data_IF_410649550288
#
_entry.id   IF_410649550288
#
_cell.length_a   1.000
_cell.length_b   1.000
_cell.length_c   1.000
_cell.angle_alpha   90.00
_cell.angle_beta   90.00
_cell.angle_gamma   90.00
#
_symmetry.space_group_name_H-M   'P 1'
#
loop_
_entity.id
_entity.type
_entity.pdbx_description
1 polymer ?
#
# COMPACT_ATOMS: atom_id res chain seq x y z
N UNK A 1 10.39 -0.43 4.35
CA UNK A 1 10.67 0.89 5.22
C UNK A 1 12.11 0.72 5.92
N UNK A 2 12.69 2.06 6.80
CA UNK A 2 13.56 1.94 7.82
C UNK A 2 13.02 1.38 9.12
N UNK A 3 13.95 0.71 9.52
CA UNK A 3 13.81 0.23 10.85
C UNK A 3 12.15 -0.43 10.73
N UNK A 4 12.13 -0.47 11.90
CA UNK A 4 10.62 -1.67 12.01
C UNK A 4 9.73 -0.13 13.13
N UNK A 5 7.87 -0.37 12.34
CA UNK A 5 7.25 0.58 13.44
C UNK A 5 6.79 -0.42 14.64
N UNK A 6 6.56 0.53 15.03
CA UNK A 6 5.83 -0.10 16.59
C UNK A 6 4.32 -0.36 16.23
N UNK A 7 3.73 -0.95 17.67
CA UNK A 7 2.30 -1.72 17.30
C UNK A 7 1.29 -0.47 17.43
N UNK A 8 1.59 0.50 17.99
CA UNK A 8 0.97 1.99 18.17
C UNK A 8 1.30 2.80 16.96
N UNK A 9 2.32 2.59 16.20
CA UNK A 9 2.75 3.53 14.92
C UNK A 9 1.60 3.01 13.54
N UNK A 10 1.79 1.35 13.57
CA UNK A 10 0.88 0.67 12.94
C UNK A 10 -0.94 1.14 13.16
N UNK A 11 -0.96 0.99 14.02
CA UNK A 11 -2.39 1.50 14.65
C UNK A 11 -3.07 2.75 14.38
N UNK A 12 -1.81 3.75 14.65
CA UNK A 12 -2.21 5.24 14.16
C UNK A 12 -2.39 4.87 12.16
N UNK A 13 -1.68 4.26 11.77
CA UNK A 13 -1.47 4.38 10.10
C UNK A 13 -2.95 3.81 9.87
N UNK A 14 -3.27 2.62 10.57
CA UNK A 14 -4.58 1.89 10.30
C UNK A 14 -5.66 2.59 10.28
N UNK A 15 -5.38 3.74 11.30
CA UNK A 15 -6.89 4.87 11.61
C UNK A 15 -6.64 6.17 10.60
N UNK A 16 -5.84 5.87 10.19
CA UNK A 16 -5.12 7.14 9.12
C UNK A 16 -4.83 7.98 9.62
N UNK A 17 -3.53 9.21 9.56
CA UNK A 17 -3.19 10.34 9.90
C UNK A 17 -4.02 11.68 9.44
N UNK A 18 -3.53 12.73 9.89
CA UNK A 18 -3.67 13.84 8.39
C UNK A 18 -2.69 14.26 7.90
N UNK A 19 -3.39 14.34 6.90
CA UNK A 19 -2.27 14.92 5.40
C UNK A 19 -2.77 15.67 4.88
N UNK A 20 -2.17 16.50 4.72
CA UNK A 20 -2.73 17.85 4.11
C UNK A 20 -4.20 18.39 4.38
N UNK A 21 -3.60 18.85 5.80
CA UNK A 21 -4.91 19.48 6.30
C UNK A 21 -5.97 18.44 6.90
N UNK A 22 -6.48 17.07 6.22
CA UNK A 22 -7.65 15.82 5.94
C UNK A 22 -6.74 14.84 6.42
N UNK A 23 -7.89 14.35 7.23
CA UNK A 23 -7.32 12.60 7.74
C UNK A 23 -7.38 11.70 6.60
N UNK A 24 -6.46 11.02 6.55
CA UNK A 24 -6.29 9.74 4.98
C UNK A 24 -7.84 8.44 5.96
N UNK A 25 -8.17 8.17 4.67
CA UNK A 25 -8.99 6.67 5.02
C UNK A 25 -8.03 5.76 5.84
N UNK A 26 -9.08 5.33 6.69
CA UNK A 26 -8.55 4.02 7.27
C UNK A 26 -7.83 2.73 6.25
N UNK A 27 -6.32 2.56 6.28
CA UNK A 27 -6.08 1.87 5.64
C UNK A 27 -5.61 0.30 6.46
N UNK A 28 -5.71 -1.15 5.81
CA UNK A 28 -4.98 -2.06 5.81
C UNK A 28 -3.18 -2.29 5.88
N UNK A 29 -3.05 -2.28 6.86
CA UNK A 29 -1.13 -2.25 7.13
C UNK A 29 -1.40 -3.62 8.12
N UNK A 30 -0.15 -4.45 7.64
CA UNK A 30 0.16 -5.84 8.08
C UNK A 30 1.65 -5.56 8.13
N UNK A 31 2.29 -6.21 8.86
CA UNK A 31 3.96 -6.43 8.67
C UNK A 31 4.27 -8.08 8.06
N UNK A 32 4.70 -7.59 7.13
CA UNK A 32 4.97 -9.15 6.18
C UNK A 32 6.39 -9.73 6.94
N UNK A 33 7.48 -8.86 6.74
CA UNK A 33 8.69 -9.47 7.52
C UNK A 33 9.43 -8.15 7.81
N UNK A 34 10.44 -8.68 9.16
CA UNK A 34 11.53 -7.80 9.41
C UNK A 34 12.75 -8.19 8.64
N UNK A 35 13.90 -7.18 8.52
CA UNK A 35 15.22 -7.51 8.56
C UNK A 35 16.30 -6.86 9.17
N UNK A 36 17.32 -7.10 8.85
CA UNK A 36 18.08 -6.78 9.24
C UNK A 36 18.44 -5.03 9.72
N UNK A 37 17.84 -4.06 8.20
CA UNK A 37 18.10 -2.97 7.87
C UNK A 37 16.81 -2.61 7.92
N UNK A 38 15.41 -3.25 8.36
CA UNK A 38 14.30 -2.69 8.52
C UNK A 38 12.75 -3.31 8.51
N UNK A 39 11.89 -3.05 7.55
CA UNK A 39 11.12 -4.40 7.59
C UNK A 39 9.89 -3.88 6.30
N UNK A 40 9.24 -4.79 5.99
CA UNK A 40 8.55 -4.64 4.89
C UNK A 40 6.96 -5.08 5.17
N UNK A 41 6.03 -4.17 4.88
CA UNK A 41 4.70 -3.79 5.43
C UNK A 41 3.78 -4.32 4.03
N UNK A 42 2.78 -5.07 4.30
CA UNK A 42 1.65 -4.69 2.91
C UNK A 42 0.47 -4.09 3.25
N UNK A 43 0.52 -3.04 2.42
CA UNK A 43 -0.26 -1.62 2.29
C UNK A 43 -2.01 -1.73 1.01
N UNK A 44 -2.99 -2.14 1.85
CA UNK A 44 -3.89 -1.74 1.10
C UNK A 44 -4.61 -0.27 1.50
N UNK A 45 -5.05 0.86 0.24
CA UNK A 45 -5.71 1.58 0.55
C UNK A 45 -6.81 2.11 -0.51
N UNK A 46 -7.72 2.71 -0.02
CA UNK A 46 -8.91 3.12 -0.61
C UNK A 46 -9.38 4.25 -1.20
N UNK A 47 -7.81 5.07 -1.28
CA UNK A 47 -7.44 7.05 -1.83
C UNK A 47 -6.38 6.63 -2.77
N UNK A 48 -5.92 7.99 -3.12
CA UNK A 48 -4.65 7.49 -3.63
C UNK A 48 -4.19 9.31 -3.79
N UNK A 49 -3.75 9.95 -2.33
CA UNK A 49 -3.29 11.03 -2.31
C UNK A 49 -1.73 10.89 -2.89
N UNK A 50 -1.62 12.37 -3.29
CA UNK A 50 -0.16 12.68 -3.84
C UNK A 50 1.11 12.16 -2.67
N UNK A 51 1.78 10.76 -2.86
CA UNK A 51 2.73 10.13 -2.05
C UNK A 51 2.54 9.78 -0.45
N UNK A 52 1.28 9.95 -0.31
CA UNK A 52 0.49 9.11 0.76
C UNK A 52 1.59 8.10 1.06
N UNK A 53 1.65 7.02 0.84
CA UNK A 53 2.52 6.21 1.61
C UNK A 53 3.71 6.42 1.87
N UNK A 54 4.71 7.01 0.92
CA UNK A 54 5.96 7.60 1.53
C UNK A 54 6.15 8.92 2.80
N UNK A 55 5.15 9.75 2.75
CA UNK A 55 4.47 10.66 3.63
C UNK A 55 4.24 10.32 4.58
N UNK A 56 3.45 9.59 4.94
CA UNK A 56 2.79 9.03 5.88
C UNK A 56 3.91 8.36 6.87
N UNK A 57 4.49 7.49 5.94
CA UNK A 57 5.85 6.42 6.59
C UNK A 57 7.09 7.34 6.77
N UNK A 58 7.45 8.35 6.08
CA UNK A 58 8.38 9.37 7.07
C UNK A 58 7.28 10.23 8.23
N UNK A 59 6.45 10.65 8.44
CA UNK A 59 6.01 11.24 9.47
C UNK A 59 6.02 10.18 10.58
N UNK A 60 5.99 8.96 10.69
CA UNK A 60 5.60 8.16 11.21
C UNK A 60 7.41 7.96 12.04
N UNK A 61 8.44 8.13 11.05
CA UNK A 61 9.86 7.81 11.26
C UNK A 61 10.60 6.99 10.88
N UNK A 62 9.86 6.28 9.69
CA UNK A 62 9.63 5.33 9.03
C UNK A 62 9.79 5.06 7.61
N UNK A 63 10.68 6.17 6.91
CA UNK A 63 11.12 6.50 5.67
C UNK A 63 11.20 5.23 4.52
N UNK A 64 10.50 5.22 3.62
CA UNK A 64 10.36 4.48 2.34
C UNK A 64 11.45 4.33 1.33
N UNK A 65 12.09 3.39 1.49
CA UNK A 65 13.10 2.77 0.55
C UNK A 65 12.82 1.64 -0.83
N UNK A 66 11.89 1.60 -0.58
CA UNK A 66 11.16 0.48 -1.45
C UNK A 66 9.62 0.70 -1.47
N UNK A 67 9.24 1.11 -2.48
CA UNK A 67 7.44 0.61 -2.67
C UNK A 67 6.99 0.08 -4.54
N UNK A 68 6.55 -0.52 -4.11
CA UNK A 68 5.83 -1.47 -5.60
C UNK A 68 4.44 -1.82 -5.27
N UNK A 69 3.46 -1.32 -6.43
CA UNK A 69 2.18 -1.33 -6.12
C UNK A 69 2.04 -2.91 -6.85
N UNK A 70 1.52 -3.79 -5.80
CA UNK A 70 1.24 -5.34 -6.25
C UNK A 70 0.22 -5.72 -7.19
N UNK A 71 -1.00 -4.81 -6.79
CA UNK A 71 -2.29 -4.91 -6.97
C UNK A 71 -3.31 -3.64 -7.33
N UNK A 72 -4.40 -3.61 -8.26
CA UNK A 72 -5.13 -2.46 -8.35
C UNK A 72 -6.71 -3.45 -8.08
N UNK A 73 -7.20 -3.02 -7.08
CA UNK A 73 -8.34 -4.05 -6.80
C UNK A 73 -8.26 -5.48 -7.18
N UNK A 74 -8.86 -5.93 -7.56
CA UNK A 74 -8.81 -7.65 -7.53
C UNK A 74 -7.84 -7.95 -8.92
N UNK A 75 -7.08 -6.95 -9.61
CA UNK A 75 -6.12 -7.12 -10.65
C UNK A 75 -4.56 -7.29 -10.10
N UNK A 76 -4.07 -8.79 -10.17
CA UNK A 76 -2.52 -8.43 -9.47
C UNK A 76 -1.78 -8.80 -10.67
N UNK A 77 -0.81 -8.03 -10.07
CA UNK A 77 0.67 -7.81 -11.01
C UNK A 77 0.92 -9.29 -11.44
N UNK A 78 1.12 -10.14 -10.81
CA UNK A 78 1.18 -11.47 -11.36
C UNK A 78 2.54 -11.58 -11.23
N UNK A 79 3.25 -12.22 -13.03
CA UNK A 79 4.59 -12.59 -13.75
C UNK A 79 5.09 -11.66 -13.94
N UNK A 80 4.17 -10.43 -14.04
CA UNK A 80 4.89 -9.61 -15.40
C UNK A 80 5.97 -8.86 -15.05
N UNK A 81 6.92 -8.88 -15.72
CA UNK A 81 8.63 -8.44 -15.56
C UNK A 81 8.29 -6.78 -15.54
N UNK A 82 9.61 -6.16 -15.28
CA UNK A 82 9.59 -4.83 -14.47
C UNK A 82 9.42 -4.27 -16.11
N UNK A 83 8.83 -3.24 -16.63
CA UNK A 83 8.89 -2.53 -17.35
C UNK A 83 8.04 -2.68 -18.89
N UNK A 84 7.62 -4.32 -18.63
CA UNK A 84 6.75 -4.98 -19.65
C UNK A 84 5.38 -4.45 -19.12
N UNK A 85 4.56 -4.79 -20.50
CA UNK A 85 3.01 -4.84 -20.27
C UNK A 85 2.13 -6.01 -21.11
N UNK A 86 1.16 -6.22 -21.18
CA UNK A 86 -0.08 -7.05 -21.54
C UNK A 86 -0.99 -6.09 -21.76
N UNK A 87 -2.28 -6.75 -22.92
CA UNK A 87 -3.13 -6.34 -22.81
C UNK A 87 -4.00 -7.08 -21.65
N UNK A 88 -5.35 -6.70 -20.99
CA UNK A 88 -6.39 -7.05 -20.10
C UNK A 88 -7.24 -7.85 -20.79
N UNK A 89 -7.15 -9.00 -20.42
CA UNK A 89 -8.13 -10.44 -20.71
C UNK A 89 -9.44 -9.91 -20.42
N UNK A 90 -10.45 -10.62 -20.93
CA UNK A 90 -12.05 -10.79 -20.09
C UNK A 90 -11.92 -10.63 -18.38
N UNK A 91 -11.22 -12.06 -18.28
CA UNK A 91 -11.25 -11.89 -16.78
C UNK A 91 -11.09 -11.21 -16.43
N UNK A 92 -9.44 -10.24 -16.55
CA UNK A 92 -9.19 -9.21 -15.99
C UNK A 92 -9.70 -8.29 -16.31
N UNK A 93 -10.77 -7.74 -17.14
CA UNK A 93 -12.02 -6.71 -16.75
C UNK A 93 -13.14 -7.43 -16.46
N UNK A 94 -13.69 -8.32 -15.82
CA UNK A 94 -14.63 -8.55 -15.22
C UNK A 94 -14.10 -8.14 -13.73
N UNK A 95 -12.55 -8.94 -13.27
CA UNK A 95 -12.30 -8.57 -11.70
C UNK A 95 -11.86 -7.15 -11.61
N UNK A 96 -12.13 -6.25 -12.78
CA UNK A 96 -12.02 -4.69 -12.25
C UNK A 96 -13.59 -4.18 -12.67
N UNK A 97 -14.34 -4.70 -13.24
CA UNK A 97 -16.10 -4.12 -13.51
C UNK A 97 -16.87 -4.68 -12.36
N UNK A 98 -16.41 -5.77 -11.81
CA UNK A 98 -17.24 -6.59 -10.68
C UNK A 98 -16.81 -5.42 -9.47
N UNK A 99 -17.51 -4.93 -8.88
CA UNK A 99 -18.22 -4.25 -8.26
C UNK A 99 -17.95 -5.54 -6.63
N UNK A 100 -16.49 -5.56 -6.35
CA UNK A 100 -16.96 -5.99 -4.85
C UNK A 100 -17.39 -5.37 -4.09
N UNK A 101 -18.52 -5.66 -3.69
CA UNK A 101 -19.72 -5.85 -2.48
C UNK A 101 -18.71 -5.77 -1.40
N UNK A 102 -17.62 -4.99 -1.02
CA UNK A 102 -17.02 -5.05 0.67
C UNK A 102 -16.61 -3.98 1.42
#
# INVERSE_FOLDING_TARGET
>A
LVGVPSAASLAAWRSGLVLDGRRTRPAQVELEHRSAVGSCLRIVLREGRKRQIRRIADQLGHPVQRLQRLAIGALALGSLASGDWRWLKTDDMNRLLEKEAR
#
